data_IF_715452828517
#
_entry.id   IF_715452828517
#
_cell.length_a   1.000
_cell.length_b   1.000
_cell.length_c   1.000
_cell.angle_alpha   90.00
_cell.angle_beta   90.00
_cell.angle_gamma   90.00
#
_symmetry.space_group_name_H-M   'P 1'
#
loop_
_entity.id
_entity.type
_entity.pdbx_description
1 polymer ?
#
# COMPACT_ATOMS: atom_id res chain seq x y z
N UNK A 1 -40.87 33.48 -46.39
CA UNK A 1 -40.23 32.40 -47.21
C UNK A 1 -40.16 31.38 -46.20
N UNK A 2 -39.97 29.88 -47.07
CA UNK A 2 -39.68 29.11 -46.50
C UNK A 2 -38.32 28.53 -46.87
N UNK A 3 -37.18 28.13 -46.08
CA UNK A 3 -36.35 27.09 -46.19
C UNK A 3 -36.22 25.77 -46.28
N UNK A 4 -36.05 25.09 -47.16
CA UNK A 4 -36.06 23.74 -46.78
C UNK A 4 -35.14 23.31 -45.92
N UNK A 5 -34.62 22.15 -45.52
CA UNK A 5 -33.56 21.85 -44.24
C UNK A 5 -32.58 21.61 -44.93
N UNK A 6 -32.05 21.73 -46.39
CA UNK A 6 -30.52 21.60 -46.56
C UNK A 6 -29.92 23.00 -47.27
N UNK A 7 -30.83 23.60 -47.08
CA UNK A 7 -31.00 25.30 -47.52
C UNK A 7 -30.36 25.60 -46.16
N UNK A 8 -30.80 25.82 -44.67
CA UNK A 8 -31.10 26.03 -43.85
C UNK A 8 -29.93 25.36 -43.28
N UNK A 9 -29.23 24.31 -43.72
CA UNK A 9 -28.11 23.80 -42.96
C UNK A 9 -26.69 24.53 -43.71
N UNK A 10 -27.32 24.82 -45.15
CA UNK A 10 -26.29 25.38 -46.01
C UNK A 10 -25.76 27.02 -45.24
N UNK A 11 -26.98 27.59 -44.68
CA UNK A 11 -26.72 28.98 -44.14
C UNK A 11 -26.45 29.44 -42.39
N UNK A 12 -26.64 27.86 -41.74
CA UNK A 12 -26.64 27.63 -40.73
C UNK A 12 -25.20 27.35 -40.42
N UNK A 13 -24.34 26.61 -41.30
CA UNK A 13 -23.37 25.91 -40.91
C UNK A 13 -23.58 24.48 -40.06
N UNK A 14 -24.83 23.98 -39.86
CA UNK A 14 -25.03 22.82 -39.11
C UNK A 14 -25.21 22.16 -40.64
N UNK A 15 -25.14 20.42 -39.75
CA UNK A 15 -25.40 19.55 -41.03
C UNK A 15 -26.98 19.45 -40.95
N UNK A 16 -27.49 18.46 -41.98
CA UNK A 16 -28.57 18.27 -41.89
C UNK A 16 -29.32 17.29 -40.92
N UNK A 17 -28.18 16.11 -40.42
CA UNK A 17 -28.71 15.41 -39.56
C UNK A 17 -28.66 16.06 -38.07
N UNK A 18 -27.79 17.25 -37.61
CA UNK A 18 -28.39 18.00 -36.45
C UNK A 18 -29.74 18.64 -36.51
N UNK A 19 -29.99 19.60 -37.60
CA UNK A 19 -31.09 19.62 -37.84
C UNK A 19 -32.23 18.38 -37.54
N UNK A 20 -32.16 17.29 -37.54
CA UNK A 20 -33.01 16.37 -37.77
C UNK A 20 -32.99 15.60 -36.34
N UNK A 21 -31.84 15.71 -35.46
CA UNK A 21 -31.78 15.47 -34.44
C UNK A 21 -32.80 16.20 -33.15
N UNK A 22 -32.29 18.39 -33.85
CA UNK A 22 -33.31 18.92 -33.16
C UNK A 22 -34.43 18.63 -33.13
N UNK A 23 -34.76 18.36 -34.30
CA UNK A 23 -36.36 17.77 -34.89
C UNK A 23 -37.03 16.56 -33.84
N UNK A 24 -36.06 15.56 -33.72
CA UNK A 24 -36.59 14.30 -33.19
C UNK A 24 -36.73 14.42 -31.59
N UNK A 25 -35.81 15.61 -30.80
CA UNK A 25 -36.01 16.14 -29.84
C UNK A 25 -36.84 17.50 -29.30
N UNK A 26 -37.22 17.68 -30.30
CA UNK A 26 -38.50 18.55 -30.18
C UNK A 26 -37.79 19.98 -29.62
N UNK A 27 -36.49 20.21 -29.96
CA UNK A 27 -36.07 21.38 -29.69
C UNK A 27 -36.35 22.58 -31.02
N UNK A 28 -36.41 22.06 -32.31
CA UNK A 28 -36.92 23.04 -33.35
C UNK A 28 -37.29 22.11 -34.38
N UNK A 29 -38.71 22.32 -34.39
CA UNK A 29 -40.05 21.41 -35.16
C UNK A 29 -39.84 22.37 -36.20
N UNK A 30 -40.14 21.88 -37.71
CA UNK A 30 -40.55 22.34 -38.71
C UNK A 30 -41.77 22.93 -39.10
N UNK A 31 -42.00 24.11 -39.50
CA UNK A 31 -43.10 25.06 -39.22
C UNK A 31 -44.17 24.23 -40.89
N UNK A 32 -43.75 23.50 -40.94
CA UNK A 32 -44.83 23.32 -42.88
C UNK A 32 -43.63 22.00 -42.73
N UNK A 33 -44.67 21.51 -43.52
CA UNK A 33 -43.88 20.13 -45.01
C UNK A 33 -44.49 20.12 -45.97
N UNK A 34 -43.62 20.15 -47.32
CA UNK A 34 -44.05 20.11 -48.86
C UNK A 34 -45.04 19.07 -48.97
N UNK A 35 -45.86 19.11 -50.04
CA UNK A 35 -46.01 18.43 -50.79
C UNK A 35 -45.67 17.11 -50.99
N UNK A 36 -44.02 17.05 -51.01
CA UNK A 36 -43.59 16.04 -51.37
C UNK A 36 -42.05 15.65 -50.00
N UNK A 37 -43.18 16.18 -49.16
CA UNK A 37 -42.57 15.60 -47.63
C UNK A 37 -41.63 16.04 -47.12
N UNK A 38 -41.00 17.48 -47.92
CA UNK A 38 -39.84 17.81 -47.34
C UNK A 38 -40.02 18.79 -46.32
N UNK A 39 -39.52 18.74 -45.17
CA UNK A 39 -39.72 20.02 -43.94
C UNK A 39 -38.87 21.45 -44.93
N UNK A 40 -40.06 21.95 -44.04
CA UNK A 40 -39.85 23.49 -44.67
C UNK A 40 -39.75 23.93 -43.20
N UNK A 41 -38.48 25.75 -43.00
CA UNK A 41 -38.34 26.31 -41.85
C UNK A 41 -39.16 27.59 -41.79
N UNK A 42 -39.61 28.47 -41.41
CA UNK A 42 -39.58 30.03 -41.99
C UNK A 42 -39.02 30.58 -40.84
N UNK A 43 -39.53 32.26 -40.55
CA UNK A 43 -38.33 33.07 -40.47
C UNK A 43 -38.68 32.56 -38.68
N UNK A 44 -39.20 32.34 -37.72
CA UNK A 44 -39.57 32.44 -36.44
C UNK A 44 -38.62 31.04 -36.05
N UNK A 45 -38.90 30.24 -36.77
CA UNK A 45 -37.96 28.93 -37.05
C UNK A 45 -36.44 29.26 -36.93
N UNK A 46 -35.68 30.17 -37.62
CA UNK A 46 -35.21 30.31 -37.93
C UNK A 46 -34.63 31.73 -36.66
N UNK A 47 -35.33 32.24 -36.12
CA UNK A 47 -34.84 33.29 -34.84
C UNK A 47 -34.75 31.98 -33.75
N UNK A 48 -35.73 30.73 -33.56
CA UNK A 48 -35.34 30.06 -32.47
C UNK A 48 -33.87 29.15 -32.74
N UNK A 49 -33.64 28.86 -33.94
CA UNK A 49 -32.32 27.92 -34.29
C UNK A 49 -31.45 29.44 -33.86
N UNK A 50 -31.27 30.63 -34.47
CA UNK A 50 -30.31 31.38 -33.41
C UNK A 50 -30.04 31.53 -32.07
N UNK A 51 -31.35 31.80 -31.39
CA UNK A 51 -31.39 31.53 -29.86
C UNK A 51 -30.73 30.12 -29.39
N UNK A 52 -30.94 28.99 -29.94
CA UNK A 52 -30.34 27.71 -29.94
C UNK A 52 -28.49 27.34 -29.75
N UNK A 53 -28.04 28.21 -31.01
CA UNK A 53 -27.15 28.09 -30.91
C UNK A 53 -26.28 28.96 -30.35
N UNK A 54 -26.66 30.97 -30.09
CA UNK A 54 -26.41 30.90 -29.04
C UNK A 54 -26.04 30.80 -27.68
N UNK A 55 -27.64 30.10 -27.39
CA UNK A 55 -27.43 29.45 -26.05
C UNK A 55 -25.91 28.39 -25.78
N UNK A 56 -26.20 27.71 -27.01
CA UNK A 56 -24.96 26.24 -27.11
C UNK A 56 -23.66 27.17 -27.55
N UNK A 57 -23.57 28.06 -27.77
CA UNK A 57 -21.61 28.82 -27.52
C UNK A 57 -21.87 29.15 -25.77
N UNK A 58 -22.44 29.36 -25.17
CA UNK A 58 -22.63 29.47 -23.88
C UNK A 58 -22.41 28.70 -23.13
N UNK A 59 -21.96 26.97 -23.88
CA UNK A 59 -22.35 25.70 -22.80
C UNK A 59 -23.18 25.35 -22.12
N UNK A 60 -24.33 25.21 -22.67
CA UNK A 60 -25.62 25.51 -22.48
C UNK A 60 -25.81 24.26 -22.87
N UNK A 61 -26.00 22.88 -22.02
CA UNK A 61 -26.62 21.45 -22.52
C UNK A 61 -28.00 22.01 -23.54
N UNK A 62 -28.23 20.95 -24.64
CA UNK A 62 -29.33 20.99 -25.26
C UNK A 62 -30.70 20.61 -24.43
N UNK A 63 -30.99 19.75 -23.71
CA UNK A 63 -32.21 19.81 -22.52
C UNK A 63 -32.69 20.72 -22.17
N UNK A 64 -31.42 21.68 -21.46
CA UNK A 64 -32.22 23.04 -20.56
C UNK A 64 -32.24 24.55 -21.73
N UNK A 65 -31.92 24.16 -23.01
CA UNK A 65 -31.79 24.86 -24.01
C UNK A 65 -33.50 24.85 -24.43
N UNK A 66 -33.88 23.55 -24.62
CA UNK A 66 -35.13 23.46 -25.10
C UNK A 66 -36.46 23.63 -23.56
N UNK A 67 -36.00 23.45 -22.35
CA UNK A 67 -36.77 24.16 -20.79
C UNK A 67 -36.60 25.75 -21.27
N UNK A 68 -35.91 26.37 -21.54
CA UNK A 68 -35.66 27.77 -21.92
C UNK A 68 -36.41 28.37 -22.96
N UNK A 69 -36.41 27.64 -24.21
CA UNK A 69 -37.18 28.21 -25.52
C UNK A 69 -38.91 27.88 -25.48
N UNK A 70 -39.15 26.65 -24.66
CA UNK A 70 -40.26 26.33 -24.10
C UNK A 70 -41.06 27.22 -22.94
N UNK A 71 -42.13 27.55 -22.89
CA UNK A 71 -42.68 28.42 -22.16
C UNK A 71 -42.82 27.67 -20.59
N UNK A 72 -41.99 26.58 -20.80
CA UNK A 72 -41.89 26.12 -18.99
C UNK A 72 -40.83 25.68 -18.83
N UNK A 73 -40.80 26.36 -17.55
CA UNK A 73 -39.65 26.06 -16.41
C UNK A 73 -38.29 26.78 -17.23
N UNK A 74 -38.10 28.06 -16.44
CA UNK A 74 -36.17 28.67 -15.97
C UNK A 74 -36.55 30.17 -16.44
N UNK A 75 -35.95 31.05 -15.63
CA UNK A 75 -35.81 32.26 -15.59
C UNK A 75 -34.73 32.37 -16.34
N UNK A 76 -33.90 32.69 -17.63
CA UNK A 76 -32.18 32.75 -18.02
C UNK A 76 -31.15 32.81 -17.78
N UNK A 77 -31.46 34.20 -16.46
CA UNK A 77 -30.50 33.99 -15.63
C UNK A 77 -30.16 33.01 -14.38
N UNK A 78 -31.01 32.45 -14.24
CA UNK A 78 -30.99 31.68 -13.56
C UNK A 78 -30.19 30.27 -13.36
N UNK A 79 -30.28 29.82 -14.84
CA UNK A 79 -29.67 29.00 -15.68
C UNK A 79 -28.28 29.54 -16.09
N UNK A 80 -27.94 30.67 -16.41
CA UNK A 80 -26.76 31.05 -16.28
C UNK A 80 -26.11 30.91 -14.92
N UNK A 81 -26.25 31.74 -14.09
CA UNK A 81 -26.15 31.14 -12.70
C UNK A 81 -25.64 30.22 -12.67
N UNK A 82 -26.17 29.03 -12.48
CA UNK A 82 -25.94 28.06 -12.51
C UNK A 82 -24.96 27.73 -13.00
N UNK A 83 -24.66 27.80 -14.48
CA UNK A 83 -23.48 27.28 -15.45
C UNK A 83 -22.36 28.08 -15.07
N UNK A 84 -22.54 29.11 -14.47
CA UNK A 84 -21.34 29.89 -14.35
C UNK A 84 -20.71 29.13 -12.65
N UNK A 85 -21.82 29.02 -11.84
CA UNK A 85 -21.13 28.60 -10.86
C UNK A 85 -20.77 26.61 -10.67
N UNK A 86 -21.27 26.26 -12.06
CA UNK A 86 -20.12 24.87 -11.97
C UNK A 86 -19.22 25.12 -12.51
N UNK A 87 -18.68 26.29 -13.58
CA UNK A 87 -17.44 26.54 -14.13
C UNK A 87 -16.89 26.76 -13.47
N UNK A 88 -17.24 28.02 -11.78
CA UNK A 88 -16.13 28.20 -11.09
C UNK A 88 -16.00 27.16 -10.13
N UNK A 89 -16.61 26.27 -9.96
CA UNK A 89 -16.15 24.60 -9.43
C UNK A 89 -15.38 23.86 -10.00
N UNK A 90 -15.49 24.23 -11.25
CA UNK A 90 -14.29 22.93 -12.43
C UNK A 90 -12.92 23.78 -12.41
N UNK A 91 -13.22 24.91 -12.61
CA UNK A 91 -12.01 26.02 -12.28
C UNK A 91 -11.26 25.61 -11.08
N UNK A 92 -11.99 25.89 -9.64
CA UNK A 92 -11.54 25.55 -8.30
C UNK A 92 -10.29 24.16 -8.21
N UNK A 93 -11.14 23.28 -9.18
CA UNK A 93 -10.51 22.10 -8.96
C UNK A 93 -9.29 21.77 -10.02
N UNK A 94 -9.32 22.54 -11.45
CA UNK A 94 -8.31 22.65 -11.92
C UNK A 94 -7.06 23.11 -11.57
N UNK A 95 -7.47 24.66 -11.15
CA UNK A 95 -6.32 25.03 -10.16
C UNK A 95 -5.89 24.21 -9.12
N UNK A 96 -6.33 23.65 -8.45
CA UNK A 96 -6.02 23.42 -6.97
C UNK A 96 -5.36 21.75 -7.11
N UNK A 97 -5.04 21.54 -9.06
CA UNK A 97 -4.28 20.39 -9.46
C UNK A 97 -3.12 20.84 -9.69
N UNK A 98 -3.81 21.93 -11.10
CA UNK A 98 -2.19 22.43 -11.23
C UNK A 98 -1.24 22.93 -10.42
N UNK A 99 -1.86 24.06 -9.25
CA UNK A 99 -0.72 24.26 -8.23
C UNK A 99 -0.26 22.84 -7.71
N UNK A 100 -0.90 21.31 -7.17
CA UNK A 100 -0.59 20.50 -6.76
C UNK A 100 0.70 20.18 -7.88
N UNK A 101 0.37 19.46 -9.10
CA UNK A 101 1.59 19.61 -10.16
C UNK A 101 2.87 20.54 -10.01
N UNK A 102 2.91 21.55 -10.17
CA UNK A 102 3.44 22.99 -9.60
C UNK A 102 4.78 22.32 -8.54
N UNK A 103 4.09 22.14 -7.07
CA UNK A 103 4.67 22.04 -6.07
C UNK A 103 5.93 20.48 -6.40
N UNK A 104 4.89 19.55 -7.18
CA UNK A 104 5.64 17.96 -7.13
C UNK A 104 6.88 18.67 -8.19
N UNK A 105 7.00 19.19 -9.85
CA UNK A 105 7.67 19.49 -10.37
C UNK A 105 8.95 20.60 -9.73
N UNK A 106 8.37 21.41 -8.99
CA UNK A 106 9.72 22.38 -8.14
C UNK A 106 10.39 21.22 -7.28
N UNK A 107 9.98 20.01 -6.39
CA UNK A 107 10.56 19.03 -5.84
C UNK A 107 11.65 18.34 -6.57
N UNK A 108 11.28 18.14 -7.67
CA UNK A 108 11.71 17.09 -8.60
C UNK A 108 12.93 17.59 -9.08
N UNK A 109 12.89 18.86 -9.73
CA UNK A 109 13.91 19.71 -10.06
C UNK A 109 15.22 19.78 -9.11
N UNK A 110 14.64 19.89 -7.82
CA UNK A 110 15.98 19.99 -6.59
C UNK A 110 16.84 18.89 -6.26
N UNK A 111 16.44 17.92 -7.24
CA UNK A 111 17.26 16.27 -7.27
C UNK A 111 16.70 15.33 -5.84
N UNK A 112 15.50 15.67 -5.35
CA UNK A 112 15.59 14.74 -4.47
C UNK A 112 14.32 13.56 -5.30
N UNK A 113 14.94 12.37 -5.24
CA UNK A 113 14.55 11.15 -5.53
C UNK A 113 12.87 11.45 -4.78
N UNK A 114 12.14 11.05 -5.34
CA UNK A 114 10.80 11.09 -4.64
C UNK A 114 10.22 10.03 -3.91
N UNK A 115 10.39 10.51 -2.30
CA UNK A 115 10.50 9.14 -1.24
C UNK A 115 9.02 8.54 -1.36
N UNK A 116 8.41 7.67 -0.82
CA UNK A 116 7.12 7.24 -0.79
C UNK A 116 6.27 8.03 -0.43
N UNK A 117 6.27 9.16 0.13
CA UNK A 117 5.42 10.38 0.44
C UNK A 117 4.76 11.27 -0.65
N UNK A 118 5.50 11.65 -1.91
CA UNK A 118 5.07 11.82 -2.71
C UNK A 118 4.11 11.43 -3.62
N UNK A 119 5.07 9.75 -3.74
CA UNK A 119 3.89 8.40 -4.74
C UNK A 119 2.56 8.88 -3.40
N UNK A 120 2.60 8.59 -2.07
CA UNK A 120 1.83 8.43 -2.02
C UNK A 120 -0.04 9.49 -1.71
N UNK A 121 0.81 11.21 -1.97
CA UNK A 121 -0.02 12.02 -2.30
C UNK A 121 -0.47 12.30 -3.84
N UNK A 122 0.19 11.24 -4.67
CA UNK A 122 -0.58 11.41 -6.06
C UNK A 122 -1.95 9.81 -6.10
N UNK A 123 -1.25 9.06 -4.94
CA UNK A 123 -2.72 8.09 -4.79
C UNK A 123 -3.69 8.34 -3.94
N UNK A 124 -3.58 9.24 -3.75
CA UNK A 124 -5.23 10.41 -3.41
C UNK A 124 -6.19 10.06 -3.92
N UNK A 125 -5.89 10.28 -5.40
CA UNK A 125 -6.66 10.18 -6.94
C UNK A 125 -7.28 8.77 -7.12
N UNK A 126 -6.97 7.97 -6.67
CA UNK A 126 -7.01 6.37 -7.09
C UNK A 126 -7.69 5.27 -6.15
N UNK A 127 -8.73 5.12 -5.66
CA UNK A 127 -9.62 4.01 -5.32
C UNK A 127 -9.50 2.30 -5.00
N UNK A 128 -8.39 2.21 -5.08
CA UNK A 128 -7.33 0.87 -4.42
C UNK A 128 -6.97 0.75 -3.14
N UNK A 129 -6.44 1.68 -2.34
CA UNK A 129 -5.58 1.65 -1.38
C UNK A 129 -6.73 1.94 -0.47
N UNK A 130 -7.65 2.77 -0.76
CA UNK A 130 -8.51 2.70 0.67
C UNK A 130 -9.36 2.09 0.91
N UNK A 131 -9.46 0.82 0.02
CA UNK A 131 -10.16 -0.25 0.24
C UNK A 131 -9.77 -1.62 1.17
N UNK A 132 -8.74 -1.44 1.24
CA UNK A 132 -7.51 -1.96 2.49
C UNK A 132 -7.00 -1.04 3.52
N UNK A 133 -7.06 0.03 3.54
CA UNK A 133 -6.29 0.59 4.90
C UNK A 133 -6.84 2.36 4.83
N UNK A 134 -6.93 2.60 6.33
CA UNK A 134 -7.67 4.23 6.76
C UNK A 134 -6.65 5.08 6.16
N UNK A 135 -7.07 6.24 5.80
CA UNK A 135 -5.85 7.33 6.22
C UNK A 135 -4.93 7.54 7.08
N UNK A 136 -5.42 6.57 8.05
CA UNK A 136 -4.36 7.04 9.10
C UNK A 136 -3.74 5.97 9.27
N UNK A 137 -3.59 4.55 8.95
CA UNK A 137 -3.16 3.72 8.74
C UNK A 137 -1.95 4.16 7.27
N UNK A 138 -2.52 4.39 6.70
CA UNK A 138 -1.52 4.81 5.46
C UNK A 138 -0.15 5.80 5.73
N UNK A 139 -1.00 7.05 6.63
CA UNK A 139 0.33 7.71 7.48
C UNK A 139 1.28 7.24 8.14
N UNK A 140 0.62 6.01 9.02
CA UNK A 140 1.54 5.71 9.79
C UNK A 140 2.42 4.58 9.23
N UNK A 141 2.30 3.84 8.24
CA UNK A 141 2.61 3.24 7.28
C UNK A 141 4.22 3.80 6.65
N UNK A 142 3.57 5.33 6.04
CA UNK A 142 4.45 6.07 5.67
C UNK A 142 5.68 6.80 6.45
N UNK A 143 5.17 6.90 8.05
CA UNK A 143 6.37 7.63 8.59
C UNK A 143 7.24 6.89 8.83
N UNK A 144 7.02 5.25 9.46
CA UNK A 144 7.61 3.85 9.21
C UNK A 144 8.51 3.51 8.09
N UNK A 145 8.19 3.42 6.60
CA UNK A 145 8.93 3.49 5.99
C UNK A 145 10.40 3.82 5.60
N UNK A 146 10.63 4.99 6.14
CA UNK A 146 11.84 5.06 6.02
C UNK A 146 13.18 4.99 6.87
N UNK A 147 12.74 3.77 8.07
CA UNK A 147 13.56 3.44 8.69
C UNK A 147 13.35 2.33 8.32
N UNK A 148 13.39 1.56 7.16
CA UNK A 148 13.34 0.08 6.93
C UNK A 148 13.97 0.01 4.50
N UNK A 149 13.53 0.98 4.67
CA UNK A 149 13.52 1.76 3.11
C UNK A 149 14.46 1.19 2.53
N UNK A 150 16.13 1.51 3.28
CA UNK A 150 17.55 1.31 2.39
C UNK A 150 17.72 -0.57 2.95
N UNK A 151 16.85 -1.53 3.93
CA UNK A 151 16.86 -2.90 3.83
C UNK A 151 16.34 -3.62 2.72
N UNK A 152 15.58 -3.19 2.28
CA UNK A 152 14.82 -3.76 1.63
C UNK A 152 15.02 -4.29 -0.03
N UNK A 153 15.99 -3.67 -0.71
CA UNK A 153 16.82 -3.83 -1.97
C UNK A 153 17.72 -5.14 -1.91
N UNK A 154 18.65 -5.35 -0.61
CA UNK A 154 19.81 -6.00 -0.31
C UNK A 154 18.70 -7.18 -0.05
N UNK A 155 17.69 -7.65 1.27
CA UNK A 155 16.99 -8.84 1.18
C UNK A 155 16.29 -8.95 -0.41
N UNK A 156 15.54 -7.99 -1.26
CA UNK A 156 15.10 -8.83 -2.29
C UNK A 156 15.70 -9.57 -2.88
N UNK A 157 17.23 -8.37 -3.31
CA UNK A 157 18.22 -9.17 -4.38
C UNK A 157 18.43 -10.61 -3.58
N UNK A 158 19.11 -11.08 -2.21
CA UNK A 158 19.56 -12.02 -1.61
C UNK A 158 17.96 -13.37 -1.90
N UNK A 159 17.43 -13.00 -1.55
CA UNK A 159 15.60 -13.62 -2.02
C UNK A 159 15.99 -14.61 -3.82
N UNK A 160 15.47 -13.32 -4.29
CA UNK A 160 16.05 -13.10 -6.05
C UNK A 160 17.55 -14.42 -6.12
N UNK A 161 18.69 -14.63 -5.52
CA UNK A 161 19.57 -14.82 -5.99
C UNK A 161 19.28 -16.84 -5.39
N UNK A 162 18.73 -17.13 -4.47
CA UNK A 162 18.18 -18.37 -3.99
C UNK A 162 17.25 -19.06 -5.34
N UNK A 163 16.40 -18.12 -5.68
CA UNK A 163 15.47 -18.29 -6.57
C UNK A 163 16.00 -18.72 -7.78
N UNK A 164 17.21 -17.80 -8.41
CA UNK A 164 17.62 -18.07 -9.35
C UNK A 164 18.78 -19.39 -9.50
N UNK A 165 18.83 -19.78 -8.35
CA UNK A 165 19.83 -20.76 -8.18
C UNK A 165 18.32 -22.35 -7.89
N UNK A 166 17.65 -21.94 -7.88
CA UNK A 166 16.40 -23.38 -7.93
C UNK A 166 16.39 -23.53 -6.51
N UNK A 167 16.68 -23.30 -5.35
CA UNK A 167 16.83 -23.63 -4.28
C UNK A 167 14.87 -23.65 -3.66
N UNK A 168 14.59 -24.93 -3.53
CA UNK A 168 13.14 -24.62 -2.61
C UNK A 168 12.44 -23.87 -1.51
N UNK A 169 11.67 -23.39 -1.33
CA UNK A 169 11.45 -22.49 -0.74
C UNK A 169 10.99 -22.83 0.79
N UNK A 170 10.97 -24.41 1.16
CA UNK A 170 11.33 -24.82 2.13
C UNK A 170 12.56 -25.42 2.95
N UNK A 171 13.63 -24.94 1.60
CA UNK A 171 14.81 -25.31 2.05
C UNK A 171 15.42 -24.43 3.61
N UNK A 172 16.23 -25.13 4.37
CA UNK A 172 16.93 -24.31 5.46
C UNK A 172 17.83 -23.45 5.16
N UNK A 173 18.02 -23.15 3.98
CA UNK A 173 18.91 -21.50 3.91
C UNK A 173 17.79 -20.78 3.64
N UNK A 174 17.28 -20.73 3.37
CA UNK A 174 15.66 -19.49 2.95
C UNK A 174 14.82 -19.00 4.17
N UNK A 175 15.57 -19.70 5.42
CA UNK A 175 14.67 -19.17 6.56
C UNK A 175 15.32 -17.94 7.11
N UNK A 176 16.77 -18.10 6.87
CA UNK A 176 17.52 -16.79 7.74
C UNK A 176 16.73 -15.35 7.13
N UNK A 177 16.10 -15.58 5.49
CA UNK A 177 15.58 -14.68 5.05
C UNK A 177 14.25 -14.30 5.18
N UNK A 178 13.58 -15.34 5.26
CA UNK A 178 12.44 -15.81 5.99
C UNK A 178 12.14 -14.61 7.01
N UNK A 179 12.87 -14.99 7.91
CA UNK A 179 13.01 -14.48 9.54
C UNK A 179 13.61 -12.78 9.51
N UNK A 180 14.55 -12.28 8.39
CA UNK A 180 14.62 -11.26 8.57
C UNK A 180 13.42 -10.20 7.45
N UNK A 181 12.66 -10.86 6.83
CA UNK A 181 11.63 -10.02 5.93
C UNK A 181 10.58 -10.04 6.93
N UNK A 182 9.81 -11.22 7.45
CA UNK A 182 9.42 -10.75 8.52
C UNK A 182 9.47 -9.82 9.81
N UNK A 183 10.55 -9.74 9.84
CA UNK A 183 10.76 -8.35 10.85
C UNK A 183 10.87 -7.04 10.40
N UNK A 184 11.66 -6.96 9.19
CA UNK A 184 11.01 -5.73 8.59
C UNK A 184 10.14 -5.17 8.46
N UNK A 185 8.73 -6.34 7.71
CA UNK A 185 7.37 -6.44 7.78
C UNK A 185 6.83 -5.58 9.39
N UNK A 186 7.55 -6.20 10.20
CA UNK A 186 7.03 -5.93 11.70
C UNK A 186 7.80 -4.17 11.55
N UNK A 187 9.01 -3.93 11.80
CA UNK A 187 9.50 -2.56 11.93
C UNK A 187 8.61 -1.49 11.32
N UNK A 188 7.99 -2.15 9.88
CA UNK A 188 7.42 -0.84 9.20
C UNK A 188 5.59 -0.71 9.19
N UNK A 189 5.31 -2.04 9.52
CA UNK A 189 3.58 -2.13 10.41
C UNK A 189 3.47 -2.15 11.86
N UNK A 190 4.67 -1.64 12.40
CA UNK A 190 4.77 -1.25 14.08
C UNK A 190 4.10 -3.04 14.66
N UNK A 191 4.17 -4.45 14.11
CA UNK A 191 3.71 -5.09 14.57
C UNK A 191 2.44 -5.07 15.09
N UNK A 192 1.74 -4.41 13.98
CA UNK A 192 0.27 -4.39 13.57
C UNK A 192 0.14 -5.70 12.35
N UNK A 193 -0.18 -7.19 13.03
CA UNK A 193 -0.25 -8.27 12.14
C UNK A 193 -1.23 -8.02 10.70
N UNK A 194 -2.51 -7.56 11.42
CA UNK A 194 -3.53 -7.02 10.57
C UNK A 194 -3.15 -6.67 9.36
N UNK A 195 -2.41 -5.11 9.40
CA UNK A 195 -1.89 -4.90 8.62
C UNK A 195 -1.28 -5.23 7.36
N UNK A 196 -0.08 -5.92 8.19
CA UNK A 196 0.73 -7.38 7.55
C UNK A 196 -0.26 -8.19 6.14
N UNK A 197 -0.95 -8.62 6.74
CA UNK A 197 -1.82 -9.42 5.97
C UNK A 197 -2.81 -8.90 5.03
N UNK A 198 -3.51 -7.63 5.19
CA UNK A 198 -3.99 -7.07 4.24
C UNK A 198 -3.18 -6.52 2.80
N UNK A 199 -1.89 -6.13 3.63
CA UNK A 199 -0.63 -5.63 2.68
C UNK A 199 -0.64 -6.82 1.73
N UNK A 200 -0.39 -7.95 2.13
CA UNK A 200 0.41 -9.19 1.54
C UNK A 200 -0.79 -9.37 0.56
N UNK A 201 -2.00 -9.26 1.10
CA UNK A 201 -3.34 -9.54 0.27
C UNK A 201 -3.30 -8.89 -1.22
N UNK A 202 -3.37 -7.52 -0.64
CA UNK A 202 -3.36 -5.86 -1.96
C UNK A 202 -2.35 -6.12 -2.74
N UNK A 203 -1.14 -6.52 -2.26
CA UNK A 203 0.08 -6.67 -3.06
C UNK A 203 0.51 -7.86 -4.51
N UNK A 204 -0.46 -8.84 -3.93
CA UNK A 204 -1.01 -9.80 -4.39
C UNK A 204 -2.45 -9.42 -5.51
N UNK A 205 -3.39 -9.03 -5.03
CA UNK A 205 -4.67 -8.57 -6.12
C UNK A 205 -4.63 -7.42 -6.95
N UNK A 206 -3.24 -6.63 -6.62
CA UNK A 206 -3.44 -4.94 -7.06
C UNK A 206 -2.54 -5.13 -7.98
N UNK A 207 -1.99 -5.35 -9.37
CA UNK A 207 -1.54 -5.35 -10.37
C UNK A 207 -0.43 -3.45 -9.96
N UNK A 208 -1.13 -3.02 -10.01
CA UNK A 208 -0.82 -1.19 -9.79
C UNK A 208 0.27 -1.35 -8.27
N UNK A 209 0.24 -2.14 -7.38
CA UNK A 209 1.51 -2.21 -6.40
C UNK A 209 2.47 -3.06 -6.44
N UNK A 210 2.69 -3.50 -7.22
CA UNK A 210 3.66 -4.34 -8.18
C UNK A 210 4.50 -3.47 -8.61
N UNK A 211 5.19 -2.97 -8.56
CA UNK A 211 5.90 -1.70 -9.09
C UNK A 211 7.19 -2.69 -9.95
N UNK A 212 7.49 -1.70 -10.91
CA UNK A 212 8.61 -2.31 -12.05
C UNK A 212 10.12 -2.29 -10.79
N UNK A 213 10.20 -1.82 -10.06
CA UNK A 213 11.55 -2.00 -8.74
C UNK A 213 11.15 -3.12 -7.99
N UNK A 214 9.57 -3.58 -7.65
CA UNK A 214 9.39 -4.01 -6.83
C UNK A 214 9.53 -5.39 -6.84
N UNK A 215 9.61 -6.53 -5.64
CA UNK A 215 9.65 -7.43 -5.65
C UNK A 215 8.45 -8.55 -6.34
N UNK A 216 9.26 -9.36 -7.80
CA UNK A 216 8.10 -10.01 -8.78
C UNK A 216 7.15 -10.62 -7.52
N UNK A 217 6.04 -11.17 -7.91
CA UNK A 217 4.67 -11.65 -7.70
C UNK A 217 5.18 -13.61 -6.84
N UNK A 218 6.22 -14.00 -8.07
CA UNK A 218 6.46 -15.39 -7.77
C UNK A 218 7.90 -15.21 -6.46
N UNK A 219 8.67 -14.00 -6.24
CA UNK A 219 9.26 -13.93 -5.11
C UNK A 219 8.68 -13.80 -4.22
N UNK A 220 7.53 -13.02 -3.87
CA UNK A 220 6.48 -12.68 -2.91
C UNK A 220 5.53 -14.01 -2.46
N UNK A 221 5.29 -14.95 -3.38
CA UNK A 221 4.90 -16.53 -2.89
C UNK A 221 5.69 -17.43 -2.46
N UNK A 222 7.34 -17.51 -2.70
CA UNK A 222 7.87 -17.65 -2.73
C UNK A 222 9.28 -17.89 -1.15
N UNK A 223 8.87 -16.34 -0.26
CA UNK A 223 9.19 -15.75 0.88
C UNK A 223 8.13 -16.19 1.35
N UNK A 224 6.86 -16.39 0.77
CA UNK A 224 5.24 -16.18 1.77
C UNK A 224 5.51 -17.71 1.81
N UNK A 225 6.04 -18.64 1.01
CA UNK A 225 5.82 -20.12 1.57
C UNK A 225 6.75 -20.67 2.68
N UNK A 226 7.58 -19.81 2.58
CA UNK A 226 9.03 -19.70 3.85
C UNK A 226 8.65 -19.20 5.36
N UNK A 227 7.71 -18.14 5.05
CA UNK A 227 7.14 -17.23 6.30
C UNK A 227 6.06 -18.45 6.65
N UNK A 228 5.49 -19.06 6.06
CA UNK A 228 4.21 -19.95 6.30
C UNK A 228 4.96 -21.08 7.10
N UNK A 229 5.78 -21.85 6.94
CA UNK A 229 6.54 -22.65 7.55
C UNK A 229 7.24 -22.52 8.95
N UNK A 230 7.64 -21.13 9.08
CA UNK A 230 8.05 -20.72 10.10
C UNK A 230 7.12 -20.59 11.29
N UNK A 231 5.89 -19.72 10.80
CA UNK A 231 4.53 -19.45 11.42
C UNK A 231 3.38 -20.80 11.92
N UNK A 232 4.19 -22.18 11.39
CA UNK A 232 3.48 -23.16 11.27
C UNK A 232 4.14 -23.75 12.46
N UNK A 233 5.39 -24.04 12.66
CA UNK A 233 6.47 -24.28 13.47
C UNK A 233 6.37 -23.58 14.67
N UNK A 234 6.14 -22.44 14.11
CA UNK A 234 5.99 -21.63 16.29
C UNK A 234 4.48 -21.43 16.50
N UNK A 235 3.41 -21.55 15.94
CA UNK A 235 1.99 -22.23 16.51
C UNK A 235 1.65 -23.47 16.95
N UNK A 236 2.82 -24.47 16.92
CA UNK A 236 2.99 -25.81 17.45
C UNK A 236 3.33 -25.38 18.85
N UNK A 237 4.00 -24.44 19.22
CA UNK A 237 4.17 -24.09 20.75
C UNK A 237 3.67 -22.96 21.04
N UNK A 238 3.20 -22.08 20.31
CA UNK A 238 2.95 -20.96 21.00
C UNK A 238 1.03 -20.58 20.46
N UNK A 239 0.57 -19.87 21.17
CA UNK A 239 -1.04 -19.37 20.64
C UNK A 239 -0.81 -18.19 20.01
N UNK A 240 -1.95 -17.08 19.97
CA UNK A 240 -2.22 -16.17 19.82
C UNK A 240 -1.51 -14.95 20.54
N UNK A 241 -2.49 -15.42 21.88
CA UNK A 241 -2.19 -14.51 23.02
C UNK A 241 -0.59 -14.31 23.61
N UNK A 242 -0.15 -15.75 23.12
CA UNK A 242 1.80 -15.58 23.49
C UNK A 242 2.26 -14.60 22.23
N UNK A 243 1.87 -14.56 21.37
CA UNK A 243 2.53 -13.19 20.14
C UNK A 243 1.98 -12.30 20.39
N UNK A 244 1.14 -11.70 20.94
CA UNK A 244 0.59 -10.56 20.76
C UNK A 244 1.35 -9.79 22.27
N UNK A 245 1.71 -10.80 23.52
CA UNK A 245 2.63 -10.13 24.62
C UNK A 245 4.55 -10.64 23.88
N UNK A 246 4.61 -11.01 23.27
CA UNK A 246 6.05 -11.05 22.88
C UNK A 246 6.59 -9.29 22.11
N UNK A 247 7.52 -9.17 23.11
CA UNK A 247 8.13 -7.95 22.39
C UNK A 247 8.69 -7.45 21.28
N UNK A 248 9.04 -6.50 21.00
CA UNK A 248 10.31 -5.80 19.51
C UNK A 248 11.43 -7.02 19.55
N UNK A 249 11.95 -7.92 18.40
CA UNK A 249 13.02 -8.90 18.69
C UNK A 249 13.82 -7.85 19.08
N UNK A 250 14.99 -8.31 19.90
CA UNK A 250 15.99 -7.20 19.71
C UNK A 250 17.15 -7.82 18.66
N UNK A 251 17.04 -7.65 17.74
CA UNK A 251 17.74 -8.23 16.92
C UNK A 251 19.58 -8.00 16.69
N UNK A 252 19.44 -6.13 16.57
CA UNK A 252 21.06 -6.00 16.52
C UNK A 252 21.82 -6.47 17.90
N UNK A 253 20.97 -6.00 18.84
CA UNK A 253 21.87 -6.51 19.90
C UNK A 253 22.00 -8.00 20.02
N UNK A 254 20.89 -9.07 19.52
CA UNK A 254 21.03 -10.46 19.97
C UNK A 254 22.16 -10.38 19.01
N UNK A 255 22.32 -9.98 17.80
CA UNK A 255 23.35 -10.36 16.87
C UNK A 255 24.65 -9.86 16.98
N UNK A 256 24.51 -8.92 17.54
CA UNK A 256 25.94 -8.27 18.11
C UNK A 256 26.70 -9.33 19.13
N UNK A 257 25.44 -9.72 20.47
CA UNK A 257 25.92 -10.61 21.66
C UNK A 257 26.57 -11.79 21.08
N UNK A 258 25.56 -12.45 19.68
CA UNK A 258 26.32 -13.42 19.05
C UNK A 258 27.58 -13.41 18.25
N UNK A 259 27.78 -12.72 17.82
CA UNK A 259 28.79 -12.45 17.16
C UNK A 259 30.30 -12.06 18.26
N UNK A 260 30.41 -11.52 19.32
CA UNK A 260 31.02 -11.78 20.12
C UNK A 260 31.28 -12.89 21.06
N UNK A 261 30.20 -13.43 21.33
CA UNK A 261 29.97 -14.63 21.91
C UNK A 261 31.35 -15.72 20.83
N UNK A 262 30.95 -15.96 19.82
CA UNK A 262 31.46 -16.68 18.73
C UNK A 262 33.04 -16.29 18.32
N UNK A 263 33.26 -15.27 18.56
CA UNK A 263 35.07 -14.63 18.77
C UNK A 263 35.29 -15.33 19.96
N UNK A 264 34.67 -15.23 21.28
CA UNK A 264 35.38 -15.88 22.01
C UNK A 264 35.42 -17.32 22.36
N UNK A 265 34.15 -18.08 21.80
CA UNK A 265 34.42 -19.86 21.25
C UNK A 265 35.59 -20.12 20.42
N UNK A 266 35.85 -19.02 19.48
CA UNK A 266 37.00 -19.38 18.60
C UNK A 266 38.19 -19.25 19.37
N UNK A 267 38.22 -18.18 20.19
CA UNK A 267 39.13 -18.43 20.79
C UNK A 267 40.05 -19.36 21.90
N UNK A 268 38.60 -20.36 21.85
CA UNK A 268 38.48 -21.54 23.15
C UNK A 268 38.45 -20.75 24.44
N UNK A 269 37.76 -19.69 25.28
CA UNK A 269 37.79 -18.98 26.17
C UNK A 269 36.85 -20.26 26.73
N UNK A 270 37.01 -20.00 28.02
CA UNK A 270 35.83 -21.81 28.82
C UNK A 270 34.91 -20.55 28.86
N UNK A 271 33.58 -21.62 29.01
CA UNK A 271 32.80 -20.60 29.63
C UNK A 271 31.94 -20.32 30.35
N UNK A 272 32.65 -20.70 31.63
CA UNK A 272 32.67 -20.13 33.19
C UNK A 272 33.68 -18.36 33.30
N UNK A 273 34.12 -18.01 32.16
CA UNK A 273 35.29 -16.79 31.80
C UNK A 273 34.09 -15.52 32.00
N UNK A 274 34.66 -14.45 33.13
CA UNK A 274 33.63 -13.33 33.38
C UNK A 274 33.06 -12.37 32.18
N UNK A 275 34.09 -12.49 31.17
CA UNK A 275 33.54 -12.02 29.53
C UNK A 275 32.65 -12.65 28.71
N UNK A 276 32.30 -14.10 29.00
CA UNK A 276 31.47 -14.75 28.60
C UNK A 276 30.13 -15.20 29.73
N UNK A 277 30.46 -14.66 30.67
CA UNK A 277 29.42 -14.92 31.70
C UNK A 277 28.71 -13.39 31.77
N UNK A 278 29.25 -12.37 31.56
CA UNK A 278 28.80 -11.22 31.22
C UNK A 278 27.99 -10.85 29.56
N UNK A 279 28.06 -11.63 28.62
CA UNK A 279 27.24 -11.42 27.35
C UNK A 279 26.10 -12.72 27.79
N UNK A 280 26.08 -13.51 28.69
CA UNK A 280 25.67 -14.88 29.50
C UNK A 280 24.18 -13.90 29.78
N UNK A 281 24.70 -13.57 30.60
CA UNK A 281 23.78 -12.19 31.31
C UNK A 281 22.91 -11.04 30.50
N UNK A 282 23.61 -10.47 29.44
CA UNK A 282 23.33 -9.56 28.49
C UNK A 282 22.05 -10.03 27.82
N UNK A 283 22.50 -11.59 27.51
CA UNK A 283 21.61 -12.56 26.39
C UNK A 283 20.62 -12.92 27.20
N UNK A 284 20.37 -13.47 28.47
CA UNK A 284 19.12 -13.82 29.41
C UNK A 284 18.28 -12.35 29.45
N UNK A 285 18.69 -11.42 30.08
CA UNK A 285 17.87 -9.94 30.20
C UNK A 285 17.37 -9.55 28.83
N UNK A 286 17.83 -9.99 27.86
CA UNK A 286 17.26 -9.43 26.55
C UNK A 286 16.17 -10.45 26.14
N UNK A 287 16.48 -11.76 26.64
CA UNK A 287 15.14 -12.84 26.23
C UNK A 287 14.10 -12.83 27.18
N UNK A 288 14.22 -12.47 28.51
CA UNK A 288 13.11 -12.23 29.77
C UNK A 288 12.19 -10.52 28.91
N UNK A 289 13.02 -9.65 28.58
CA UNK A 289 12.49 -8.53 27.98
C UNK A 289 11.41 -8.74 26.83
N UNK A 290 12.07 -9.72 26.44
CA UNK A 290 11.52 -10.23 25.49
C UNK A 290 10.38 -11.04 25.47
N UNK A 291 10.30 -11.89 26.13
CA UNK A 291 9.09 -12.33 26.60
C UNK A 291 8.12 -12.25 27.79
N UNK A 292 8.10 -10.46 28.17
CA UNK A 292 7.63 -10.01 28.91
C UNK A 292 7.60 -10.64 30.25
N UNK A 293 9.07 -10.94 30.67
CA UNK A 293 9.59 -11.50 31.99
C UNK A 293 8.15 -13.26 32.02
N UNK A 294 8.10 -13.46 31.05
CA UNK A 294 7.37 -14.59 31.72
C UNK A 294 7.38 -16.02 31.51
N UNK A 295 8.04 -16.81 32.45
CA UNK A 295 9.12 -17.83 32.23
C UNK A 295 8.49 -19.20 31.97
N UNK A 296 7.01 -18.94 31.85
CA UNK A 296 5.91 -20.66 30.98
C UNK A 296 6.16 -20.02 29.37
N UNK A 297 6.07 -18.85 28.83
CA UNK A 297 6.21 -18.17 27.63
C UNK A 297 7.72 -18.46 26.85
N UNK A 298 8.37 -18.23 28.11
CA UNK A 298 10.36 -18.29 27.86
C UNK A 298 10.21 -19.76 27.78
N UNK A 299 9.94 -20.72 28.23
CA UNK A 299 9.94 -22.18 28.04
C UNK A 299 9.80 -22.77 26.95
N UNK A 300 8.04 -22.24 26.09
CA UNK A 300 7.49 -22.38 25.17
C UNK A 300 8.39 -22.50 23.81
N UNK A 301 8.80 -20.57 24.31
CA UNK A 301 9.83 -20.27 23.05
C UNK A 301 11.02 -20.89 22.83
N UNK A 302 11.31 -21.48 24.01
CA UNK A 302 13.40 -22.41 23.58
C UNK A 302 12.73 -23.53 23.26
N UNK A 303 11.61 -24.12 24.18
CA UNK A 303 11.75 -25.57 23.51
C UNK A 303 11.28 -25.38 21.94
N UNK A 304 10.64 -24.53 21.33
CA UNK A 304 10.38 -24.03 19.97
C UNK A 304 11.49 -24.33 19.04
N UNK A 305 12.77 -23.12 19.54
CA UNK A 305 13.53 -23.17 19.19
C UNK A 305 14.75 -24.37 19.15
N UNK A 306 14.21 -24.98 20.16
CA UNK A 306 15.46 -26.21 20.28
C UNK A 306 14.91 -27.52 19.81
N UNK A 307 13.40 -27.85 19.60
CA UNK A 307 12.63 -28.40 18.48
C UNK A 307 13.03 -28.50 16.87
N UNK A 308 12.70 -27.33 16.83
CA UNK A 308 12.00 -26.94 14.92
C UNK A 308 13.59 -26.64 14.32
N UNK A 309 13.58 -27.37 13.62
CA UNK A 309 14.93 -27.23 12.33
C UNK A 309 14.64 -26.01 12.10
N UNK A 310 13.60 -25.33 11.57
CA UNK A 310 13.31 -24.57 10.62
C UNK A 310 13.21 -23.32 11.57
N UNK A 311 13.19 -23.07 12.63
CA UNK A 311 13.54 -22.01 14.05
C UNK A 311 15.34 -22.24 13.78
N UNK A 312 15.50 -23.05 14.13
CA UNK A 312 17.07 -22.95 14.26
C UNK A 312 17.55 -23.00 12.47
N UNK A 313 17.58 -22.98 11.49
CA UNK A 313 18.17 -22.73 10.52
C UNK A 313 18.12 -20.83 10.42
N UNK A 314 17.22 -20.36 10.89
CA UNK A 314 17.78 -19.23 11.35
C UNK A 314 18.01 -18.49 12.27
N UNK A 315 18.36 -19.18 13.26
CA UNK A 315 19.17 -18.81 14.89
C UNK A 315 20.08 -17.77 14.51
N UNK A 316 20.28 -16.36 15.31
CA UNK A 316 21.07 -15.73 15.46
C UNK A 316 22.30 -16.37 15.46
N UNK A 317 22.44 -17.23 16.36
CA UNK A 317 23.75 -18.07 16.79
C UNK A 317 23.81 -19.34 16.08
N UNK A 318 24.80 -19.52 15.33
CA UNK A 318 25.00 -21.16 15.35
C UNK A 318 25.19 -22.28 16.34
N UNK A 319 24.72 -23.36 16.12
CA UNK A 319 24.65 -24.31 16.74
C UNK A 319 25.81 -24.60 18.24
N UNK A 320 27.01 -24.63 17.65
CA UNK A 320 28.09 -24.21 18.59
C UNK A 320 28.28 -23.05 19.39
N UNK A 321 28.02 -21.87 18.77
CA UNK A 321 27.72 -20.95 19.64
C UNK A 321 26.71 -21.23 20.67
N UNK A 322 25.51 -21.50 20.17
CA UNK A 322 24.32 -21.55 21.10
C UNK A 322 24.44 -22.74 22.35
N UNK A 323 25.55 -23.54 22.15
CA UNK A 323 25.48 -24.93 23.00
C UNK A 323 26.45 -24.06 24.09
N UNK A 324 27.60 -23.82 23.61
CA UNK A 324 28.40 -22.59 24.39
C UNK A 324 27.60 -21.43 25.57
N UNK A 325 26.77 -21.03 24.75
CA UNK A 325 25.97 -20.37 25.53
C UNK A 325 25.43 -21.04 26.74
N UNK A 326 24.70 -21.86 26.52
CA UNK A 326 23.56 -22.59 27.20
C UNK A 326 24.58 -23.40 28.47
N UNK A 327 26.03 -23.78 27.67
CA UNK A 327 26.50 -24.29 28.91
C UNK A 327 27.13 -22.87 29.82
N UNK A 328 27.60 -21.98 29.53
CA UNK A 328 27.79 -20.43 30.35
C UNK A 328 26.80 -20.28 31.19
N UNK A 329 24.85 -20.01 30.94
CA UNK A 329 23.59 -20.17 31.26
C UNK A 329 23.69 -21.24 32.85
N UNK A 330 24.14 -22.30 32.24
CA UNK A 330 23.98 -23.27 33.26
C UNK A 330 25.16 -23.62 34.46
N UNK A 331 26.24 -22.94 34.51
CA UNK A 331 27.26 -22.18 35.15
C UNK A 331 26.66 -21.17 35.86
N UNK A 332 25.92 -20.12 35.58
CA UNK A 332 25.70 -19.00 36.02
C UNK A 332 24.42 -19.78 37.52
N UNK A 333 23.94 -20.45 36.28
CA UNK A 333 22.56 -20.54 37.45
C UNK A 333 23.26 -21.41 38.30
N UNK A 334 24.39 -22.77 38.55
CA UNK A 334 24.79 -23.59 39.54
C UNK A 334 25.63 -22.50 40.50
N UNK A 335 25.96 -21.46 40.09
CA UNK A 335 26.78 -20.41 40.70
C UNK A 335 26.17 -19.24 41.61
N UNK A 336 24.68 -19.47 41.41
CA UNK A 336 24.06 -18.62 42.07
C UNK A 336 22.60 -19.09 42.67
N UNK A 337 22.53 -20.04 43.88
CA UNK A 337 21.46 -21.23 44.45
C UNK A 337 20.22 -19.91 44.81
N UNK A 338 20.06 -18.94 44.43
CA UNK A 338 19.37 -18.02 45.30
C UNK A 338 18.18 -17.93 44.08
N UNK A 339 17.24 -18.99 44.51
CA UNK A 339 15.73 -18.95 44.59
C UNK A 339 14.94 -20.35 43.79
N UNK A 340 15.06 -21.07 45.05
CA UNK A 340 14.31 -22.24 45.03
C UNK A 340 12.71 -22.03 44.95
N UNK A 341 12.27 -23.15 44.31
CA UNK A 341 11.13 -23.04 44.44
C UNK A 341 9.91 -23.31 45.91
N UNK A 342 9.32 -22.47 45.90
CA UNK A 342 8.02 -22.45 46.85
C UNK A 342 7.26 -23.85 46.23
N UNK A 343 7.16 -25.07 47.32
CA UNK A 343 6.25 -25.79 46.87
C UNK A 343 6.05 -26.59 48.48
N UNK A 344 5.05 -27.05 48.85
CA UNK A 344 3.32 -26.86 48.60
C UNK A 344 2.85 -25.86 49.07
#
# INVERSE_FOLDING_TARGET
MLLKVGELARYTGLTVRALHHYDAIGLLAPSARSEAGYRLYNAADIGRLHAIQALRLLGLPLAEIGGLLGAESGSLPAIIQRQIASLDQQIAQASALRERLALLEERLAEGAQPDMKDWLATLEQMTAYGRYFSPAEIKSLMANWSAVASQWPPLIADVAALMARGVPSDAPEVQPLAYRWMNLMGQWMDGNYDLVTRWGEMYRREPVARRDDGPPAELIDYIGAAIGLRMAALLRHLDTEDFARLGKPPEDEWRRLGEELAALQARNVPPGDDAVQAIALAWVRLFDAFTDHDPALAARLMKAMATEPVLQAAAVVGPAVRDYLLQAIAIRQQKSPAAGPATP
#
